data_IF_050896680479
#
_entry.id   IF_050896680479
#
_cell.length_a   1.000
_cell.length_b   1.000
_cell.length_c   1.000
_cell.angle_alpha   90.00
_cell.angle_beta   90.00
_cell.angle_gamma   90.00
#
_symmetry.space_group_name_H-M   'P 1'
#
loop_
_entity.id
_entity.type
_entity.pdbx_description
1 polymer ?
#
# COMPACT_ATOMS: atom_id res chain seq x y z
N UNK A 1 -27.94 34.82 -6.89
CA UNK A 1 -26.41 34.62 -5.87
C UNK A 1 -26.94 33.54 -5.00
N UNK A 2 -27.80 33.08 -4.56
CA UNK A 2 -28.03 31.80 -3.82
C UNK A 2 -27.21 30.65 -4.67
N UNK A 3 -28.13 30.77 -6.02
CA UNK A 3 -27.91 29.65 -6.95
C UNK A 3 -26.42 29.18 -7.37
N UNK A 4 -25.60 30.15 -7.55
CA UNK A 4 -24.30 30.02 -7.89
C UNK A 4 -23.43 29.51 -6.83
N UNK A 5 -23.51 29.85 -5.46
CA UNK A 5 -22.79 29.83 -3.78
C UNK A 5 -23.61 27.83 -3.96
N UNK A 6 -24.79 27.84 -4.14
CA UNK A 6 -25.21 25.73 -4.43
C UNK A 6 -24.36 25.56 -4.97
N UNK A 7 -24.29 25.64 -6.29
CA UNK A 7 -23.32 25.10 -7.60
C UNK A 7 -21.90 24.85 -7.26
N UNK A 8 -21.55 26.30 -6.79
CA UNK A 8 -20.28 26.16 -6.59
C UNK A 8 -19.72 24.89 -5.42
N UNK A 9 -20.99 25.36 -4.41
CA UNK A 9 -20.82 23.75 -3.66
C UNK A 9 -20.51 22.30 -3.56
N UNK A 10 -21.99 22.58 -4.60
CA UNK A 10 -21.85 21.16 -5.50
C UNK A 10 -20.81 20.52 -6.55
N UNK A 11 -20.09 21.37 -6.86
CA UNK A 11 -19.23 21.38 -7.81
C UNK A 11 -18.08 20.65 -6.87
N UNK A 12 -17.62 21.42 -6.00
CA UNK A 12 -16.86 21.42 -5.15
C UNK A 12 -16.93 19.82 -4.22
N UNK A 13 -17.90 19.64 -4.01
CA UNK A 13 -18.25 18.02 -3.31
C UNK A 13 -18.08 16.78 -4.44
N UNK A 14 -18.38 17.22 -5.89
CA UNK A 14 -18.52 16.03 -6.65
C UNK A 14 -16.93 15.93 -6.51
N UNK A 15 -15.94 17.15 -6.77
CA UNK A 15 -14.46 17.30 -6.77
C UNK A 15 -14.06 15.99 -5.57
N UNK A 16 -14.13 16.57 -4.41
CA UNK A 16 -13.41 15.72 -3.01
C UNK A 16 -13.86 14.30 -3.52
N UNK A 17 -15.53 13.90 -4.01
CA UNK A 17 -15.70 12.48 -4.29
C UNK A 17 -14.57 11.87 -5.02
N UNK A 18 -14.46 12.63 -5.98
CA UNK A 18 -13.58 12.18 -7.04
C UNK A 18 -12.26 11.93 -6.91
N UNK A 19 -11.77 12.85 -5.79
CA UNK A 19 -10.33 12.47 -5.15
C UNK A 19 -10.32 11.49 -4.33
N UNK A 20 -11.16 11.07 -3.60
CA UNK A 20 -11.48 10.06 -2.40
C UNK A 20 -11.37 8.64 -3.18
N UNK A 21 -12.02 8.50 -4.50
CA UNK A 21 -12.45 7.61 -5.28
C UNK A 21 -11.03 7.17 -5.77
N UNK A 22 -10.45 8.38 -5.99
CA UNK A 22 -8.96 8.26 -7.17
C UNK A 22 -7.67 7.54 -6.23
N UNK A 23 -8.01 7.99 -4.42
CA UNK A 23 -6.86 7.73 -3.71
C UNK A 23 -7.62 6.15 -3.31
N UNK A 24 -8.59 5.75 -3.48
CA UNK A 24 -9.15 4.02 -3.51
C UNK A 24 -7.96 3.48 -4.72
N UNK A 25 -8.60 4.07 -5.45
CA UNK A 25 -7.80 3.42 -7.08
C UNK A 25 -6.46 3.71 -7.23
N UNK A 26 -5.71 4.58 -6.57
CA UNK A 26 -4.29 4.60 -6.56
C UNK A 26 -3.97 2.86 -5.44
N UNK A 27 -4.84 3.31 -4.58
CA UNK A 27 -4.39 1.84 -3.73
C UNK A 27 -4.43 0.71 -4.40
N UNK A 28 -5.54 0.66 -4.74
CA UNK A 28 -5.48 -0.77 -5.33
C UNK A 28 -4.49 -1.26 -6.55
N UNK A 29 -3.62 -0.26 -7.74
CA UNK A 29 -3.17 -0.04 -8.41
C UNK A 29 -1.92 -0.61 -7.37
N UNK A 30 -1.23 0.34 -6.42
CA UNK A 30 -0.17 0.36 -5.72
C UNK A 30 -0.18 -1.25 -4.98
N UNK A 31 -1.07 -2.03 -4.52
CA UNK A 31 -1.35 -3.61 -3.88
C UNK A 31 -1.32 -4.22 -5.13
N UNK A 32 -1.42 -4.23 -6.38
CA UNK A 32 -1.08 -5.05 -7.10
C UNK A 32 0.22 -4.80 -7.82
N UNK A 33 0.42 -3.71 -7.90
CA UNK A 33 2.15 -3.01 -8.64
C UNK A 33 3.14 -4.15 -7.47
N UNK A 34 3.08 -4.17 -6.32
CA UNK A 34 3.62 -4.92 -5.35
C UNK A 34 3.95 -6.08 -5.39
N UNK A 35 2.39 -6.68 -5.24
CA UNK A 35 1.92 -7.91 -5.66
C UNK A 35 2.95 -8.60 -6.96
N UNK A 36 3.05 -8.14 -7.74
CA UNK A 36 3.67 -8.33 -9.21
C UNK A 36 5.32 -8.32 -9.10
N UNK A 37 5.81 -7.64 -8.27
CA UNK A 37 7.43 -7.33 -7.79
C UNK A 37 7.85 -8.62 -6.70
N UNK A 38 6.84 -8.77 -5.58
CA UNK A 38 7.31 -10.14 -5.00
C UNK A 38 6.96 -10.79 -5.42
N UNK A 39 6.12 -10.98 -6.36
CA UNK A 39 5.99 -12.42 -7.43
C UNK A 39 7.19 -12.64 -8.24
N UNK A 40 7.82 -11.52 -8.85
CA UNK A 40 8.92 -11.75 -9.53
C UNK A 40 10.38 -12.30 -8.97
N UNK A 41 10.15 -11.53 -7.60
CA UNK A 41 11.28 -12.10 -6.44
C UNK A 41 11.67 -13.24 -6.20
N UNK A 42 10.38 -14.01 -6.05
CA UNK A 42 9.53 -15.38 -5.50
C UNK A 42 10.30 -16.20 -6.88
N UNK A 43 9.91 -16.26 -7.80
CA UNK A 43 10.68 -16.42 -9.29
C UNK A 43 11.91 -16.61 -9.77
N UNK A 44 12.77 -15.57 -9.26
CA UNK A 44 14.13 -15.18 -9.39
C UNK A 44 14.50 -16.12 -7.83
N UNK A 45 14.26 -16.11 -6.66
CA UNK A 45 14.90 -17.19 -5.82
C UNK A 45 14.61 -18.37 -5.70
N UNK A 46 13.20 -19.30 -6.41
CA UNK A 46 13.49 -19.90 -6.93
C UNK A 46 14.14 -20.72 -8.28
N UNK A 47 14.28 -20.15 -9.08
CA UNK A 47 15.47 -20.00 -10.58
C UNK A 47 16.81 -20.73 -9.69
N UNK A 48 16.66 -19.51 -9.15
CA UNK A 48 18.57 -19.42 -8.37
C UNK A 48 18.87 -21.10 -7.18
N UNK A 49 17.77 -21.04 -6.89
CA UNK A 49 17.72 -22.74 -6.16
C UNK A 49 18.02 -23.76 -6.91
N UNK A 50 17.03 -23.77 -8.65
CA UNK A 50 17.17 -24.56 -9.28
C UNK A 50 18.36 -24.50 -9.65
N UNK A 51 19.14 -23.37 -10.13
CA UNK A 51 20.28 -23.38 -10.82
C UNK A 51 21.35 -23.83 -10.19
N UNK A 52 21.81 -23.90 -9.01
CA UNK A 52 22.39 -24.11 -7.40
C UNK A 52 22.81 -26.06 -7.85
N UNK A 53 21.44 -26.25 -7.42
CA UNK A 53 20.62 -27.66 -7.58
C UNK A 53 22.01 -28.44 -9.07
N UNK A 54 21.31 -27.76 -10.12
CA UNK A 54 22.37 -28.73 -11.62
C UNK A 54 23.51 -27.73 -11.57
N UNK A 55 23.84 -27.28 -10.76
CA UNK A 55 25.69 -27.07 -10.29
C UNK A 55 26.18 -25.89 -11.90
N UNK A 56 24.88 -25.02 -11.95
CA UNK A 56 25.43 -24.03 -12.93
C UNK A 56 25.49 -23.05 -12.27
N UNK A 57 25.27 -22.66 -10.76
CA UNK A 57 25.89 -21.53 -10.43
C UNK A 57 26.39 -22.02 -9.15
N UNK A 58 27.17 -21.10 -8.56
CA UNK A 58 27.96 -21.40 -7.50
C UNK A 58 27.09 -21.12 -5.97
N UNK A 59 27.34 -21.45 -4.05
CA UNK A 59 27.18 -20.95 -3.70
C UNK A 59 26.97 -19.94 -2.91
N UNK A 60 28.09 -19.15 -3.27
CA UNK A 60 28.52 -17.76 -3.19
C UNK A 60 26.92 -16.84 -3.99
N UNK A 61 27.38 -17.36 -5.14
CA UNK A 61 25.93 -16.66 -5.90
C UNK A 61 24.45 -16.60 -5.54
N UNK A 62 24.37 -17.95 -5.14
CA UNK A 62 22.83 -18.19 -4.45
C UNK A 62 23.13 -16.98 -3.15
N UNK A 63 23.86 -17.42 -2.41
CA UNK A 63 23.91 -16.43 -0.94
C UNK A 63 23.66 -14.93 -1.25
N UNK A 64 24.46 -14.49 -2.59
CA UNK A 64 24.42 -12.98 -3.21
C UNK A 64 22.48 -12.68 -3.37
N UNK A 65 22.16 -13.83 -4.06
CA UNK A 65 20.50 -13.37 -4.78
C UNK A 65 19.74 -13.59 -3.36
N UNK A 66 20.10 -14.50 -2.52
CA UNK A 66 18.69 -14.04 -1.38
C UNK A 66 19.11 -12.69 -0.39
N UNK A 67 20.51 -12.12 -0.77
CA UNK A 67 20.91 -10.96 0.31
C UNK A 67 20.29 -9.86 -0.52
N UNK A 68 20.45 -9.83 -1.85
CA UNK A 68 19.75 -8.66 -2.34
C UNK A 68 18.08 -8.77 -2.69
N UNK A 69 17.71 -10.16 -3.15
CA UNK A 69 16.53 -10.24 -2.55
C UNK A 69 15.88 -9.72 -1.47
N UNK A 70 16.21 -10.27 -0.40
CA UNK A 70 15.95 -9.31 0.80
C UNK A 70 15.97 -7.73 0.87
N UNK A 71 17.46 -7.07 0.77
CA UNK A 71 17.30 -5.10 0.67
C UNK A 71 16.26 -5.27 -0.21
N UNK A 72 16.06 -5.96 -1.48
CA UNK A 72 14.88 -5.29 -2.71
C UNK A 72 13.81 -5.60 -1.99
N UNK A 73 13.39 -6.24 -1.37
CA UNK A 73 11.95 -6.57 -0.68
C UNK A 73 11.55 -5.59 0.20
N UNK A 74 13.05 -5.14 1.60
CA UNK A 74 12.58 -4.91 2.27
C UNK A 74 12.47 -3.09 2.03
N UNK A 75 13.06 -2.84 0.69
CA UNK A 75 13.30 -1.44 0.08
C UNK A 75 11.97 -1.06 -0.53
N UNK A 76 11.82 -2.34 -0.89
CA UNK A 76 9.91 -1.84 -1.75
C UNK A 76 9.11 -1.70 -0.61
N UNK A 77 8.52 -2.73 0.38
CA UNK A 77 8.02 -2.77 1.36
C UNK A 77 7.75 -1.59 2.16
N UNK A 78 9.05 -0.66 2.30
CA UNK A 78 9.26 0.76 2.99
C UNK A 78 8.40 1.65 2.10
N UNK A 79 8.95 1.71 0.59
CA UNK A 79 8.42 2.80 -0.07
C UNK A 79 6.82 2.70 -0.29
N UNK A 80 6.52 1.44 -0.54
CA UNK A 80 4.79 0.99 -0.17
C UNK A 80 4.04 1.67 1.05
N UNK A 81 4.76 1.30 2.11
CA UNK A 81 4.62 1.61 3.46
C UNK A 81 4.56 2.84 3.36
N UNK A 82 5.20 4.13 2.77
CA UNK A 82 5.33 5.11 3.07
C UNK A 82 4.09 5.77 2.11
N UNK A 83 4.02 5.05 0.84
CA UNK A 83 2.71 5.86 0.21
C UNK A 83 1.74 5.30 0.75
N UNK A 84 1.60 4.49 1.09
CA UNK A 84 -0.06 3.96 1.81
C UNK A 84 -0.15 4.91 3.62
N UNK A 85 0.99 5.28 4.23
CA UNK A 85 0.43 6.64 4.99
C UNK A 85 0.69 7.43 4.49
N UNK A 86 0.97 7.98 3.67
CA UNK A 86 0.35 9.36 2.84
C UNK A 86 -1.23 9.13 2.29
N UNK A 87 -1.67 7.89 1.57
CA UNK A 87 -2.80 8.28 1.19
C UNK A 87 -3.97 8.20 2.49
N UNK A 88 -3.25 7.37 3.82
CA UNK A 88 -4.37 7.90 4.61
C UNK A 88 -4.38 9.01 5.70
N UNK A 89 -2.95 10.35 5.10
CA UNK A 89 -3.20 11.22 5.81
C UNK A 89 -4.20 12.47 4.61
N UNK A 90 -4.28 11.91 3.56
CA UNK A 90 -4.54 12.55 2.11
C UNK A 90 -6.42 12.28 2.36
N UNK A 91 -6.92 11.22 2.79
CA UNK A 91 -8.43 10.71 2.52
C UNK A 91 -8.70 11.57 3.78
N UNK A 92 -7.36 11.24 4.80
CA UNK A 92 -8.31 12.18 6.35
C UNK A 92 -8.47 13.60 6.25
N UNK A 93 -7.85 14.26 5.10
CA UNK A 93 -7.91 15.81 4.86
C UNK A 93 -8.98 15.81 4.01
N UNK A 94 -9.12 15.38 2.94
CA UNK A 94 -10.36 15.57 2.33
C UNK A 94 -11.55 14.84 2.77
N UNK A 95 -11.83 14.35 3.93
CA UNK A 95 -13.23 14.06 4.56
C UNK A 95 -12.88 14.87 5.25
N UNK A 96 -12.34 15.50 6.07
CA UNK A 96 -12.62 16.94 6.72
C UNK A 96 -12.64 17.73 6.32
N UNK A 97 -12.98 18.30 4.85
CA UNK A 97 -13.17 19.56 3.41
C UNK A 97 -14.85 19.20 3.94
N UNK A 98 -14.81 17.43 3.47
CA UNK A 98 -16.51 17.05 2.53
C UNK A 98 -17.41 17.70 3.78
N UNK A 99 -17.15 17.10 5.32
CA UNK A 99 -17.58 17.55 6.56
C UNK A 99 -17.69 19.26 6.51
N UNK A 100 -16.64 19.96 6.66
CA UNK A 100 -16.67 21.26 6.53
C UNK A 100 -17.51 21.93 5.29
N UNK A 101 -17.37 21.02 4.66
CA UNK A 101 -18.62 21.51 3.24
C UNK A 101 -20.24 21.58 3.42
N UNK A 102 -20.41 19.86 3.91
CA UNK A 102 -21.90 19.62 4.34
C UNK A 102 -22.53 20.46 6.04
N UNK A 103 -21.04 20.59 6.71
CA UNK A 103 -21.84 21.38 7.45
C UNK A 103 -22.39 23.11 7.52
N UNK A 104 -21.30 23.20 6.34
CA UNK A 104 -21.99 24.70 5.84
C UNK A 104 -22.99 25.14 4.87
N UNK A 105 -23.50 23.75 4.35
CA UNK A 105 -24.83 23.72 3.63
C UNK A 105 -25.73 23.09 4.66
N UNK A 106 -25.62 23.24 5.80
CA UNK A 106 -26.93 22.53 6.96
C UNK A 106 -27.35 21.22 5.96
N UNK A 107 -26.57 20.53 5.25
CA UNK A 107 -26.72 19.18 4.76
C UNK A 107 -26.68 18.16 5.51
N UNK A 108 -27.44 17.05 6.07
CA UNK A 108 -27.52 16.24 7.24
C UNK A 108 -27.29 14.82 6.30
N UNK A 109 -26.38 14.30 5.35
CA UNK A 109 -26.27 13.00 5.03
C UNK A 109 -26.02 12.05 6.09
N UNK A 110 -25.97 11.86 7.31
CA UNK A 110 -25.30 10.61 8.43
C UNK A 110 -23.97 10.13 8.45
N UNK A 111 -23.22 10.85 7.57
CA UNK A 111 -22.04 10.91 7.38
C UNK A 111 -20.92 11.33 9.07
N UNK A 112 -20.20 10.40 8.97
CA UNK A 112 -19.54 10.36 10.37
C UNK A 112 -18.72 11.29 10.13
N UNK A 113 -17.89 12.28 11.19
CA UNK A 113 -16.08 12.65 11.18
C UNK A 113 -15.12 11.85 10.92
N UNK A 114 -13.96 12.04 10.19
CA UNK A 114 -13.04 10.81 10.19
C UNK A 114 -12.46 10.42 11.66
N UNK A 115 -12.87 9.05 12.04
CA UNK A 115 -12.34 8.61 12.96
C UNK A 115 -10.89 7.61 12.83
N UNK A 116 -9.87 7.57 13.50
CA UNK A 116 -8.71 6.32 13.33
C UNK A 116 -9.70 5.20 14.72
N UNK A 117 -11.27 5.21 15.32
CA UNK A 117 -11.72 4.37 16.26
C UNK A 117 -11.83 3.07 15.26
N UNK A 118 -12.05 2.96 13.65
CA UNK A 118 -12.17 2.16 13.27
C UNK A 118 -11.16 1.66 12.38
N UNK A 119 -9.72 1.92 12.31
CA UNK A 119 -8.57 1.47 11.86
C UNK A 119 -8.90 -0.01 11.03
N UNK A 120 -9.12 -1.16 11.92
CA UNK A 120 -9.16 -1.99 11.22
C UNK A 120 -10.06 -2.49 10.05
N UNK A 121 -11.20 -1.36 10.06
CA UNK A 121 -12.26 -1.44 8.86
C UNK A 121 -10.97 -0.77 7.10
N UNK A 122 -10.19 -0.40 7.57
CA UNK A 122 -9.50 0.10 6.42
C UNK A 122 -8.66 -0.72 5.44
N UNK A 123 -8.71 -0.77 4.04
CA UNK A 123 -7.78 -1.67 3.61
C UNK A 123 -6.33 -1.05 3.83
N UNK A 124 -5.96 0.06 4.15
CA UNK A 124 -5.07 0.64 4.08
C UNK A 124 -4.47 -0.51 5.24
N UNK A 125 -4.77 -0.65 6.33
CA UNK A 125 -4.04 -0.90 7.20
C UNK A 125 -3.91 -2.32 7.36
N UNK A 126 -4.79 -3.48 6.31
CA UNK A 126 -4.43 -4.65 6.19
C UNK A 126 -3.09 -4.41 4.87
N UNK A 127 -3.01 -4.03 3.94
CA UNK A 127 -2.09 -3.50 3.62
C UNK A 127 -0.64 -3.34 4.22
N UNK A 128 -0.86 -2.52 4.99
CA UNK A 128 0.73 -2.03 6.35
C UNK A 128 0.73 -3.47 7.00
N UNK A 129 -0.19 -4.16 7.13
CA UNK A 129 -0.05 -5.42 7.98
C UNK A 129 0.64 -6.24 7.24
N UNK A 130 0.09 -6.43 6.08
CA UNK A 130 0.72 -7.16 4.86
C UNK A 130 2.76 -6.78 4.36
N UNK A 131 2.35 -5.60 4.52
CA UNK A 131 3.75 -5.41 4.38
C UNK A 131 4.86 -5.64 5.18
N UNK A 132 4.22 -5.04 6.91
CA UNK A 132 5.10 -5.61 8.24
C UNK A 132 5.22 -7.53 7.94
N UNK A 133 4.21 -7.98 7.65
CA UNK A 133 4.22 -9.25 7.62
C UNK A 133 5.71 -10.16 6.33
N UNK A 134 5.61 -9.53 5.46
CA UNK A 134 6.16 -9.84 4.04
C UNK A 134 7.94 -9.27 4.75
N UNK A 135 7.88 -8.24 5.00
CA UNK A 135 9.24 -7.59 5.55
C UNK A 135 9.87 -8.65 6.75
N UNK A 136 8.96 -9.00 7.66
CA UNK A 136 9.01 -10.16 8.41
C UNK A 136 9.67 -11.29 7.78
N UNK A 137 9.21 -11.84 6.98
CA UNK A 137 9.22 -13.00 6.26
C UNK A 137 10.81 -12.85 5.62
N UNK A 138 10.58 -11.80 5.08
CA UNK A 138 12.47 -11.28 3.93
C UNK A 138 13.63 -11.34 5.29
N UNK A 139 13.29 -10.68 6.26
CA UNK A 139 14.02 -10.47 7.37
C UNK A 139 14.87 -12.01 7.56
N UNK A 140 13.80 -12.70 7.91
CA UNK A 140 14.28 -14.19 7.95
C UNK A 140 14.95 -15.07 6.84
N UNK A 141 14.87 -14.57 5.90
CA UNK A 141 15.33 -14.85 4.46
C UNK A 141 16.34 -16.21 4.78
N UNK A 142 17.48 -15.78 5.64
CA UNK A 142 18.45 -16.53 5.79
C UNK A 142 18.33 -17.57 6.21
N UNK A 143 17.45 -17.69 7.28
CA UNK A 143 17.61 -19.42 8.06
C UNK A 143 16.75 -20.24 7.15
N UNK A 144 16.12 -19.54 6.61
CA UNK A 144 15.67 -20.41 4.97
C UNK A 144 16.50 -21.10 4.13
N UNK A 145 17.29 -20.23 3.87
CA UNK A 145 18.48 -20.54 3.11
C UNK A 145 19.56 -21.75 3.46
N UNK A 146 19.60 -21.74 5.07
CA UNK A 146 20.44 -22.37 5.72
C UNK A 146 20.17 -23.89 5.99
N UNK A 147 18.28 -23.62 5.97
CA UNK A 147 18.08 -24.95 6.03
C UNK A 147 17.59 -25.65 4.97
N UNK A 148 17.93 -24.80 3.66
CA UNK A 148 17.85 -25.47 2.24
C UNK A 148 19.32 -26.04 1.55
N UNK A 149 20.30 -25.37 2.43
CA UNK A 149 21.71 -26.29 2.42
C UNK A 149 22.21 -27.56 3.31
#
# INVERSE_FOLDING_TARGET
MSDLKEQLALEHYKFLLSKIQHLDEALFKNITMYGKFITSVFAFIIAAVIFEKSGKITNELLILTFNLSKVFILFLSLIFALITIANIFSWRDYRKEEMALLQNLTINFGRKAPSFKNILRWVETWFLVALLVISIVAFNLENFLISLM
#
